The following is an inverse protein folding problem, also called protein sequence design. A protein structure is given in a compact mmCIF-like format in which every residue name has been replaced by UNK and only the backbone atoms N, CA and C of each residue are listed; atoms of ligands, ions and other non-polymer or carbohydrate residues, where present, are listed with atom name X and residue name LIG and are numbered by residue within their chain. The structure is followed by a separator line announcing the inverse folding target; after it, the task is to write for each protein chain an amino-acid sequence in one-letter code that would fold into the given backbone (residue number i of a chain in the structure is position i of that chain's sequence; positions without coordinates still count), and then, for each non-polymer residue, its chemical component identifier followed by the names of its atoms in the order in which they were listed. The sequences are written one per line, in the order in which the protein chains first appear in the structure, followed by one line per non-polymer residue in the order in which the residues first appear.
data_IF_190360100948
#
_entry.id   IF_190360100948
#
_cell.length_a   1.000
_cell.length_b   1.000
_cell.length_c   1.000
_cell.angle_alpha   90.00
_cell.angle_beta   90.00
_cell.angle_gamma   90.00
#
_symmetry.space_group_name_H-M   'P 1'
#
loop_
_entity.id
_entity.type
_entity.pdbx_description
1 polymer ?
#
# COMPACT_ATOMS: atom_id res chain seq x y z
N UNK A 1 38.96 58.92 -0.56
CA UNK A 1 38.50 57.40 -0.38
C UNK A 1 37.36 57.22 -0.81
N UNK A 2 37.08 55.98 -2.35
CA UNK A 2 35.57 55.97 -2.43
C UNK A 2 35.13 54.68 -1.71
N UNK A 3 34.08 54.53 -1.11
CA UNK A 3 33.49 53.24 -0.60
C UNK A 3 32.41 52.79 -1.30
N UNK A 4 32.95 51.67 -2.18
CA UNK A 4 31.93 50.53 -2.52
C UNK A 4 31.67 50.08 -1.87
N UNK A 5 29.68 50.33 -1.81
CA UNK A 5 29.05 49.43 -1.34
C UNK A 5 29.11 48.04 -1.76
N UNK A 6 29.38 46.45 -1.38
CA UNK A 6 28.24 45.17 -2.25
C UNK A 6 27.40 45.48 -1.50
N UNK A 7 26.13 45.09 -2.43
CA UNK A 7 24.57 44.74 -1.82
C UNK A 7 25.00 43.65 -2.21
N UNK A 8 25.46 42.61 -1.32
CA UNK A 8 24.96 41.03 -1.73
C UNK A 8 23.72 40.55 -1.78
N UNK A 9 22.81 40.17 -3.23
CA UNK A 9 21.53 39.90 -3.28
C UNK A 9 21.69 38.13 -3.39
N UNK A 10 21.28 37.87 -2.19
CA UNK A 10 21.21 36.18 -1.62
C UNK A 10 20.29 35.98 -2.31
N UNK A 11 20.18 35.25 -3.80
CA UNK A 11 19.21 34.46 -4.30
C UNK A 11 18.74 33.40 -3.61
N UNK A 12 17.29 33.12 -2.97
CA UNK A 12 16.94 32.16 -3.19
C UNK A 12 15.98 31.34 -3.70
N UNK A 13 17.41 29.95 -4.27
CA UNK A 13 17.00 29.00 -5.36
C UNK A 13 15.95 28.32 -4.48
N UNK A 14 14.70 28.62 -4.82
CA UNK A 14 13.32 27.89 -4.22
C UNK A 14 13.55 26.75 -4.88
N UNK A 15 14.10 25.47 -4.61
CA UNK A 15 13.90 23.89 -5.41
C UNK A 15 12.74 23.45 -5.13
N UNK A 16 12.02 23.95 -6.14
CA UNK A 16 10.54 23.39 -6.23
C UNK A 16 10.66 21.87 -6.68
N UNK A 17 10.60 21.25 -5.32
CA UNK A 17 10.39 19.24 -5.55
C UNK A 17 9.23 19.35 -6.48
N UNK A 18 9.00 19.15 -7.25
CA UNK A 18 7.82 18.32 -8.18
C UNK A 18 7.54 17.34 -7.54
N UNK A 19 6.80 16.79 -6.69
CA UNK A 19 6.19 16.08 -6.46
C UNK A 19 5.63 14.65 -7.71
N UNK A 20 6.52 13.77 -7.81
CA UNK A 20 6.21 12.91 -9.00
C UNK A 20 4.26 12.51 -8.86
N UNK A 21 3.37 13.11 -10.00
CA UNK A 21 2.23 12.67 -9.55
C UNK A 21 2.06 11.31 -10.80
N UNK A 22 1.23 10.50 -10.92
CA UNK A 22 0.77 9.72 -11.27
C UNK A 22 -0.62 9.80 -12.39
N UNK A 23 -0.66 9.95 -13.34
CA UNK A 23 -2.37 9.88 -14.01
C UNK A 23 -3.04 8.44 -13.85
N UNK A 24 -1.88 7.59 -13.44
CA UNK A 24 -3.22 6.05 -13.26
C UNK A 24 -2.13 5.09 -12.45
N UNK A 25 -2.95 4.33 -12.00
CA UNK A 25 -2.44 3.04 -11.35
C UNK A 25 -1.38 2.18 -12.38
N UNK A 26 -1.71 2.03 -13.34
CA UNK A 26 -0.74 1.32 -14.22
C UNK A 26 0.75 2.07 -14.42
N UNK A 27 0.65 3.59 -14.42
CA UNK A 27 1.99 3.76 -14.57
C UNK A 27 3.18 3.99 -13.01
N UNK A 28 2.00 4.00 -11.91
CA UNK A 28 2.64 3.94 -10.41
C UNK A 28 3.11 2.78 -10.78
N UNK A 29 2.76 1.70 -11.32
CA UNK A 29 3.39 0.43 -10.49
C UNK A 29 4.47 0.12 -11.42
N UNK A 30 4.36 0.76 -12.83
CA UNK A 30 5.53 0.80 -13.86
C UNK A 30 6.81 1.28 -12.89
N UNK A 31 6.66 2.48 -12.34
CA UNK A 31 7.60 3.53 -11.98
C UNK A 31 7.84 2.61 -10.81
N UNK A 32 7.17 1.94 -9.80
CA UNK A 32 7.20 1.44 -8.12
C UNK A 32 8.54 0.29 -8.82
N UNK A 33 8.18 -0.75 -9.86
CA UNK A 33 8.60 -1.84 -9.93
C UNK A 33 9.85 -1.42 -10.53
N UNK A 34 10.09 -0.72 -10.97
CA UNK A 34 11.76 -0.33 -11.16
C UNK A 34 12.32 0.01 -9.77
N UNK A 35 12.01 0.72 -9.21
CA UNK A 35 12.52 1.27 -7.90
C UNK A 35 13.14 0.08 -6.71
N UNK A 36 12.41 -1.34 -7.04
CA UNK A 36 12.47 -2.70 -6.07
C UNK A 36 14.43 -2.66 -6.52
N UNK A 37 14.61 -2.35 -5.25
CA UNK A 37 16.33 -2.98 -5.04
C UNK A 37 16.45 -4.28 -4.09
N UNK A 38 17.19 -4.53 -4.07
CA UNK A 38 17.54 -6.24 -3.03
C UNK A 38 17.00 -6.03 -2.00
N UNK A 39 16.91 -4.89 -1.42
CA UNK A 39 16.94 -4.57 0.35
C UNK A 39 14.88 -4.23 0.39
N UNK A 40 14.36 -4.61 -0.81
CA UNK A 40 13.50 -4.65 -1.05
C UNK A 40 12.20 -5.38 -0.42
N UNK A 41 11.25 -5.38 0.84
CA UNK A 41 10.77 -6.26 1.48
C UNK A 41 8.91 -6.38 1.17
N UNK A 42 8.33 -6.78 1.21
CA UNK A 42 7.10 -7.11 1.07
C UNK A 42 6.01 -6.73 2.64
N UNK A 43 5.35 -5.92 2.56
CA UNK A 43 4.58 -5.31 3.38
C UNK A 43 4.24 -5.82 4.42
N UNK A 44 3.77 -7.37 4.18
CA UNK A 44 3.20 -7.81 5.47
C UNK A 44 3.97 -9.17 5.81
N UNK A 45 4.89 -9.56 4.90
CA UNK A 45 5.81 -10.54 5.41
C UNK A 45 7.13 -10.68 5.65
N UNK A 46 7.62 -9.60 5.20
CA UNK A 46 8.88 -8.75 5.16
C UNK A 46 9.43 -9.98 4.10
N UNK A 47 9.13 -10.47 3.08
CA UNK A 47 9.70 -11.49 2.27
C UNK A 47 10.52 -10.29 1.19
N UNK A 48 12.19 -11.19 0.44
CA UNK A 48 12.76 -10.37 -0.45
C UNK A 48 11.53 -10.41 -1.72
N UNK A 49 12.21 -10.15 -2.38
CA UNK A 49 11.52 -10.05 -3.57
C UNK A 49 12.37 -9.73 -5.03
N UNK A 50 12.54 -11.09 -5.70
CA UNK A 50 13.01 -11.02 -6.66
C UNK A 50 12.26 -10.83 -8.34
N UNK A 51 13.17 -10.16 -9.00
CA UNK A 51 12.69 -10.01 -10.48
C UNK A 51 12.76 -11.12 -11.53
N UNK A 52 11.77 -11.82 -11.71
CA UNK A 52 11.99 -12.82 -12.44
C UNK A 52 11.03 -12.36 -14.14
N UNK A 53 12.10 -11.62 -15.05
CA UNK A 53 11.72 -10.90 -16.33
C UNK A 53 11.04 -9.78 -16.02
N UNK A 54 9.95 -9.60 -16.62
CA UNK A 54 8.96 -8.40 -16.47
C UNK A 54 7.81 -8.53 -14.67
N UNK A 55 8.36 -9.92 -13.81
CA UNK A 55 7.29 -10.32 -13.15
C UNK A 55 8.09 -10.14 -11.32
N UNK A 56 7.70 -9.58 -10.14
CA UNK A 56 8.02 -9.39 -9.08
C UNK A 56 7.69 -10.91 -8.46
N UNK A 57 8.47 -11.49 -7.76
CA UNK A 57 8.10 -12.93 -7.10
C UNK A 57 8.24 -12.49 -5.70
N UNK A 58 7.87 -13.13 -4.49
CA UNK A 58 8.40 -13.08 -3.42
C UNK A 58 9.18 -14.38 -3.16
N UNK A 59 10.63 -13.96 -2.75
CA UNK A 59 11.39 -14.81 -1.75
C UNK A 59 10.99 -15.46 -0.96
N UNK A 60 10.24 -16.37 -0.91
CA UNK A 60 9.55 -17.07 0.74
C UNK A 60 10.43 -17.95 1.47
N UNK A 61 11.95 -18.22 0.95
CA UNK A 61 13.11 -18.50 2.02
C UNK A 61 13.28 -17.59 2.77
N UNK A 62 13.59 -16.34 2.44
CA UNK A 62 13.94 -15.42 3.32
C UNK A 62 13.04 -14.96 4.72
N UNK A 63 11.73 -15.01 4.40
CA UNK A 63 10.58 -15.13 5.65
C UNK A 63 9.50 -15.79 5.73
N UNK A 64 10.07 -17.63 5.22
CA UNK A 64 9.28 -18.35 5.90
C UNK A 64 7.68 -18.54 5.49
N UNK A 65 7.09 -17.81 4.52
CA UNK A 65 6.00 -17.47 3.93
C UNK A 65 6.06 -18.76 2.98
N UNK A 66 4.76 -19.25 3.96
CA UNK A 66 3.68 -20.91 3.22
C UNK A 66 2.42 -20.05 2.56
N UNK A 67 1.51 -20.69 1.58
CA UNK A 67 0.32 -20.27 1.03
C UNK A 67 -0.59 -21.14 2.24
N UNK A 68 -1.83 -20.38 2.88
CA UNK A 68 -3.24 -20.99 3.09
C UNK A 68 -3.51 -21.73 2.06
N UNK A 69 -3.71 -21.34 0.84
CA UNK A 69 -4.06 -21.89 -0.35
C UNK A 69 -3.09 -22.50 -1.34
N UNK A 70 -2.12 -23.86 -1.26
CA UNK A 70 -1.31 -23.75 -2.18
C UNK A 70 -2.13 -23.88 -3.86
N UNK A 71 -2.82 -24.34 -3.82
CA UNK A 71 -3.96 -24.83 -4.21
C UNK A 71 -4.99 -24.32 -4.95
N UNK A 72 -5.79 -24.12 -6.27
CA UNK A 72 -6.77 -23.30 -5.78
C UNK A 72 -7.58 -24.50 -6.40
N UNK A 73 -9.14 -24.42 -6.14
CA UNK A 73 -10.55 -25.57 -5.77
C UNK A 73 -10.31 -26.28 -7.22
N UNK A 74 -9.35 -25.79 -8.26
CA UNK A 74 -9.71 -26.69 -9.78
C UNK A 74 -8.24 -27.21 -9.29
N UNK A 75 -7.28 -27.76 -8.40
CA UNK A 75 -6.36 -28.58 -8.47
C UNK A 75 -4.82 -27.92 -8.94
N UNK A 76 -5.28 -26.14 -9.53
CA UNK A 76 -4.25 -25.67 -10.07
C UNK A 76 -3.50 -25.10 -8.78
N UNK A 77 -1.64 -25.03 -9.04
CA UNK A 77 -1.51 -23.81 -7.80
C UNK A 77 -1.45 -22.31 -8.07
N UNK A 78 -1.43 -22.19 -6.62
CA UNK A 78 -2.05 -21.00 -6.58
C UNK A 78 -0.81 -19.57 -7.06
N UNK A 79 -1.35 -19.34 -8.27
CA UNK A 79 -0.58 -17.80 -9.19
C UNK A 79 -0.36 -17.04 -8.29
N UNK A 80 -1.35 -16.93 -7.15
CA UNK A 80 -1.03 -15.08 -6.32
C UNK A 80 -0.26 -15.42 -5.33
N UNK A 81 -0.02 -16.85 -4.36
CA UNK A 81 0.80 -17.06 -3.55
C UNK A 81 2.23 -16.54 -4.61
N UNK A 82 2.65 -17.11 -5.99
CA UNK A 82 3.25 -16.56 -6.64
C UNK A 82 4.14 -15.83 -7.28
N UNK A 83 3.66 -14.41 -6.85
CA UNK A 83 3.97 -13.15 -7.10
C UNK A 83 3.09 -11.94 -6.63
N UNK A 84 4.48 -10.94 -6.55
CA UNK A 84 3.97 -9.42 -5.74
C UNK A 84 2.72 -8.88 -6.72
N UNK A 85 1.72 -8.34 -5.80
CA UNK A 85 1.08 -7.48 -6.40
C UNK A 85 1.08 -6.29 -5.50
N UNK A 86 0.63 -4.92 -6.46
CA UNK A 86 0.77 -3.77 -5.07
C UNK A 86 -0.71 -3.39 -4.64
N UNK A 87 0.00 -3.49 -3.97
CA UNK A 87 -1.23 -3.67 -2.68
C UNK A 87 -1.63 -2.16 -2.54
N UNK A 88 -3.02 -1.63 -2.10
CA UNK A 88 -3.47 -0.07 -1.38
C UNK A 88 -3.75 0.14 0.16
N UNK A 89 -3.03 0.10 0.52
CA UNK A 89 -2.83 -0.27 2.00
C UNK A 89 -4.15 0.59 2.46
N UNK A 90 -4.75 1.85 2.32
CA UNK A 90 -6.38 2.07 1.89
C UNK A 90 -6.47 2.09 1.28
N UNK A 91 -7.18 0.76 1.19
CA UNK A 91 -8.38 0.39 -0.01
C UNK A 91 -8.50 0.86 -1.11
N UNK A 92 -8.81 0.67 -2.52
CA UNK A 92 -9.42 1.37 -3.75
C UNK A 92 -11.12 1.33 -2.69
N UNK A 93 -11.76 0.53 -2.72
CA UNK A 93 -12.61 1.01 -1.98
C UNK A 93 -13.15 1.66 -0.88
N UNK A 94 -11.97 1.86 0.04
CA UNK A 94 -11.97 2.57 1.10
C UNK A 94 -12.47 4.21 0.92
N UNK A 95 -11.28 4.68 -0.35
CA UNK A 95 -11.48 5.75 -0.56
C UNK A 95 -12.08 6.57 -2.02
N UNK A 96 -12.78 5.08 -2.37
CA UNK A 96 -13.73 5.24 -3.87
C UNK A 96 -15.45 4.88 -3.77
N UNK A 97 -15.76 4.38 -2.71
CA UNK A 97 -17.17 3.51 -2.67
C UNK A 97 -17.58 4.33 -2.21
N UNK A 98 -17.58 5.88 -1.69
CA UNK A 98 -18.97 7.15 -1.56
C UNK A 98 -19.06 8.10 -2.66
N UNK A 99 -18.42 7.85 -3.93
CA UNK A 99 -17.89 8.83 -5.06
C UNK A 99 -18.97 8.23 -5.85
N UNK A 100 -19.79 8.90 -5.90
CA UNK A 100 -20.46 8.93 -7.73
C UNK A 100 -20.45 7.97 -8.61
N UNK A 101 -18.97 7.95 -9.30
CA UNK A 101 -18.47 7.32 -10.28
C UNK A 101 -18.38 5.74 -9.62
N UNK A 102 -18.42 5.29 -8.32
CA UNK A 102 -18.69 4.10 -8.13
C UNK A 102 -19.66 3.43 -8.17
N UNK A 103 -20.36 4.40 -7.63
CA UNK A 103 -22.13 3.78 -7.04
C UNK A 103 -22.50 4.16 -8.55
N UNK A 104 -21.69 4.40 -10.04
CA UNK A 104 -22.77 4.92 -11.41
C UNK A 104 -21.59 3.11 -12.29
N UNK A 105 -20.92 2.45 -11.72
CA UNK A 105 -19.63 1.53 -12.25
C UNK A 105 -18.91 1.01 -11.75
N UNK A 106 -18.42 1.32 -10.25
CA UNK A 106 -17.77 0.84 -9.56
C UNK A 106 -16.00 1.69 -9.74
N UNK A 107 -15.41 0.51 -8.97
CA UNK A 107 -13.71 0.93 -9.31
C UNK A 107 -13.17 1.50 -11.16
N UNK A 108 -13.94 0.45 -12.18
CA UNK A 108 -13.88 0.67 -13.44
C UNK A 108 -14.11 1.67 -14.08
N UNK A 109 -15.54 2.35 -13.56
CA UNK A 109 -16.13 3.45 -13.89
C UNK A 109 -15.48 4.94 -13.83
N UNK A 110 -14.87 4.78 -12.21
CA UNK A 110 -14.12 5.93 -11.65
C UNK A 110 -13.10 5.64 -12.04
N UNK A 111 -12.39 4.81 -12.77
CA UNK A 111 -11.30 5.11 -13.70
C UNK A 111 -11.10 5.93 -14.51
N UNK A 112 -12.26 5.61 -15.60
CA UNK A 112 -12.57 6.31 -16.71
C UNK A 112 -12.63 7.88 -16.24
N UNK A 113 -13.72 8.50 -15.75
CA UNK A 113 -14.38 9.22 -15.16
C UNK A 113 -14.01 10.60 -14.08
N UNK A 114 -13.46 9.71 -13.14
CA UNK A 114 -13.06 10.57 -11.87
C UNK A 114 -11.42 11.02 -11.49
N UNK A 115 -11.05 12.24 -12.21
CA UNK A 115 -9.35 12.31 -11.50
C UNK A 115 -9.34 12.28 -10.47
N UNK A 116 -10.22 12.50 -9.43
CA UNK A 116 -10.09 12.59 -8.01
C UNK A 116 -9.92 10.89 -7.75
N UNK A 117 -10.04 10.25 -8.42
CA UNK A 117 -10.41 8.99 -7.84
C UNK A 117 -8.94 8.45 -8.73
N UNK A 118 -8.63 8.38 -9.65
CA UNK A 118 -7.31 8.11 -10.32
C UNK A 118 -6.50 8.69 -9.82
N UNK A 119 -6.18 10.19 -9.29
CA UNK A 119 -5.03 10.20 -8.16
C UNK A 119 -4.91 9.69 -7.13
N UNK A 120 -6.02 9.35 -6.47
CA UNK A 120 -6.24 8.57 -5.15
C UNK A 120 -5.13 7.06 -5.53
N UNK A 121 -5.92 6.85 -6.30
CA UNK A 121 -5.08 5.27 -6.97
C UNK A 121 -3.90 5.04 -7.00
N UNK A 122 -3.79 6.10 -7.65
CA UNK A 122 -2.07 6.15 -8.31
C UNK A 122 -0.99 7.18 -7.77
N UNK A 123 -1.38 7.12 -6.44
CA UNK A 123 -0.29 7.83 -5.15
C UNK A 123 -0.06 6.48 -4.90
N UNK A 124 1.62 6.80 -4.88
CA UNK A 124 2.59 6.28 -4.38
C UNK A 124 2.75 5.70 -2.84
N UNK A 125 2.15 6.70 -2.25
CA UNK A 125 2.42 6.75 -0.68
C UNK A 125 1.30 5.87 0.14
N UNK A 126 0.50 5.36 -1.30
CA UNK A 126 -0.19 4.36 -0.60
C UNK A 126 -0.46 2.86 -1.18
N UNK A 127 0.93 2.94 -1.88
CA UNK A 127 1.20 1.37 -2.46
C UNK A 127 2.40 1.24 -1.70
N UNK A 128 2.38 -0.55 -2.13
CA UNK A 128 3.06 -1.20 -0.84
C UNK A 128 3.31 -2.67 -1.64
N UNK A 129 4.51 -2.95 -1.94
CA UNK A 129 4.49 -4.17 -2.38
C UNK A 129 3.85 -5.72 -1.96
N UNK A 130 3.16 -6.82 -1.69
CA UNK A 130 2.56 -7.36 -0.79
C UNK A 130 2.68 -8.59 -1.61
N UNK A 131 2.63 -10.14 -0.99
CA UNK A 131 2.51 -11.43 -1.41
C UNK A 131 0.40 -11.32 -2.16
N UNK A 132 0.49 -11.67 -3.39
CA UNK A 132 -0.84 -11.99 -4.17
C UNK A 132 -1.76 -12.18 -3.46
N UNK A 133 -1.59 -13.48 -2.35
CA UNK A 133 -2.43 -14.31 -1.56
C UNK A 133 -3.33 -13.52 -0.70
N UNK A 134 -2.07 -12.52 0.27
CA UNK A 134 -2.12 -11.92 1.61
C UNK A 134 -3.26 -10.58 1.18
N UNK A 135 -2.66 -9.93 -0.31
CA UNK A 135 -3.67 -9.07 -1.16
C UNK A 135 -5.19 -9.33 -1.11
N UNK A 136 -5.04 -10.23 -1.81
CA UNK A 136 -6.67 -10.61 -2.24
C UNK A 136 -7.28 -11.04 -0.91
N UNK A 137 -6.70 -11.96 -0.18
CA UNK A 137 -7.78 -12.55 1.12
C UNK A 137 -7.72 -10.90 2.24
N UNK A 138 -6.71 -10.03 2.05
CA UNK A 138 -7.06 -8.68 3.13
C UNK A 138 -8.24 -8.60 2.20
N UNK A 139 -8.72 -8.17 0.45
CA UNK A 139 -9.53 -7.69 -0.01
C UNK A 139 -9.52 -6.11 0.43
N UNK A 140 -11.05 -5.65 1.06
CA UNK A 140 -11.18 -4.42 1.63
C UNK A 140 -11.04 -4.46 3.10
N UNK A 141 -10.73 -5.25 4.15
CA UNK A 141 -11.07 -5.77 5.25
C UNK A 141 -10.04 -4.06 5.90
N UNK A 142 -10.52 -3.77 7.27
CA UNK A 142 -10.27 -3.33 8.01
C UNK A 142 -8.97 -3.50 9.01
N UNK A 143 -8.13 -2.64 9.48
CA UNK A 143 -7.27 -2.87 9.93
C UNK A 143 -7.23 -3.11 11.46
N UNK A 144 -6.82 -4.39 12.09
CA UNK A 144 -7.26 -4.43 13.61
C UNK A 144 -6.05 -5.24 14.33
N UNK A 145 -6.51 -5.10 15.88
CA UNK A 145 -5.81 -6.52 16.73
C UNK A 145 -6.83 -7.49 16.57
N UNK A 146 -5.90 -9.01 16.47
CA UNK A 146 -6.83 -10.00 16.60
C UNK A 146 -6.32 -10.82 17.15
N UNK A 147 -6.33 -11.10 18.88
CA UNK A 147 -6.11 -11.73 19.48
C UNK A 147 -6.12 -13.13 19.43
N UNK A 148 -7.05 -13.66 19.36
CA UNK A 148 -7.66 -14.77 18.99
C UNK A 148 -8.03 -15.50 17.10
N UNK A 149 -7.29 -14.89 16.97
CA UNK A 149 -7.40 -15.26 15.46
C UNK A 149 -5.75 -16.09 15.43
N UNK A 150 -5.33 -16.90 14.62
CA UNK A 150 -4.34 -18.05 14.23
C UNK A 150 -3.79 -17.33 12.67
N UNK A 151 -2.53 -17.16 12.64
CA UNK A 151 -1.62 -17.45 11.48
C UNK A 151 -1.83 -17.66 10.66
N UNK A 152 -1.92 -18.19 9.19
CA UNK A 152 -1.96 -19.37 8.54
C UNK A 152 -1.13 -19.14 7.16
N UNK A 153 -0.34 -18.33 7.26
CA UNK A 153 0.91 -17.96 6.04
C UNK A 153 2.05 -18.38 6.44
N UNK A 154 2.21 -19.54 7.06
CA UNK A 154 3.62 -20.21 7.58
C UNK A 154 4.24 -19.25 8.63
N UNK A 155 5.55 -18.88 8.69
CA UNK A 155 6.20 -18.08 9.81
C UNK A 155 5.83 -15.95 9.28
N UNK A 156 5.08 -15.97 8.17
CA UNK A 156 4.23 -14.74 8.33
C UNK A 156 3.06 -14.33 9.19
N UNK A 157 3.39 -13.42 10.47
CA UNK A 157 2.69 -12.87 11.82
C UNK A 157 1.04 -12.56 11.12
N UNK A 158 0.99 -12.57 9.67
CA UNK A 158 -0.36 -12.05 9.20
C UNK A 158 -1.55 -12.49 9.72
N UNK A 159 -2.66 -12.01 10.63
CA UNK A 159 -3.59 -12.95 10.83
C UNK A 159 -4.69 -12.52 10.25
N UNK A 160 -5.64 -12.88 9.37
CA UNK A 160 -6.79 -12.59 9.02
C UNK A 160 -8.47 -13.19 9.58
N UNK A 161 -9.21 -12.13 9.84
CA UNK A 161 -10.42 -12.99 10.09
C UNK A 161 -11.63 -12.44 9.06
N UNK A 162 -11.90 -13.76 8.17
CA UNK A 162 -12.86 -13.62 7.25
C UNK A 162 -14.23 -13.31 7.49
N UNK A 163 -14.61 -13.70 8.82
CA UNK A 163 -16.22 -13.43 9.72
C UNK A 163 -16.07 -12.05 9.74
N UNK A 164 -15.45 -11.65 10.48
CA UNK A 164 -15.35 -10.08 10.82
C UNK A 164 -15.18 -9.22 10.00
N UNK A 165 -14.04 -9.71 8.61
CA UNK A 165 -13.44 -8.83 7.72
C UNK A 165 -12.48 -7.60 8.24
N UNK A 166 -11.86 -8.53 8.55
CA UNK A 166 -10.66 -7.86 9.51
C UNK A 166 -9.36 -8.71 9.39
N UNK A 167 -8.44 -7.54 9.08
CA UNK A 167 -6.74 -8.14 8.98
C UNK A 167 -5.93 -7.52 10.15
N UNK A 168 -4.80 -8.22 10.77
CA UNK A 168 -4.06 -7.83 11.93
C UNK A 168 -2.98 -7.93 11.18
N UNK A 169 -2.17 -6.82 11.31
CA UNK A 169 -0.31 -6.67 10.27
C UNK A 169 0.48 -6.92 11.08
N UNK A 170 1.62 -7.50 11.15
CA UNK A 170 2.39 -7.89 11.81
C UNK A 170 3.26 -6.22 12.42
N UNK A 171 3.85 -6.60 13.18
CA UNK A 171 4.25 -5.45 14.31
C UNK A 171 5.15 -4.53 13.51
N UNK A 172 6.00 -4.88 12.75
CA UNK A 172 6.62 -3.98 11.69
C UNK A 172 5.72 -3.05 10.49
N UNK A 173 4.70 -3.83 9.89
CA UNK A 173 4.40 -3.02 9.12
C UNK A 173 3.26 -1.79 9.25
N UNK A 174 3.17 -1.73 10.87
CA UNK A 174 2.25 -1.03 11.33
C UNK A 174 2.08 0.70 11.11
N UNK A 175 3.19 0.95 11.42
CA UNK A 175 4.16 2.33 11.46
C UNK A 175 3.50 3.01 9.49
N UNK A 176 4.10 2.06 9.14
CA UNK A 176 3.76 2.17 7.67
C UNK A 176 2.51 2.40 7.39
N UNK A 177 1.73 1.40 8.10
CA UNK A 177 0.22 1.39 7.87
C UNK A 177 -0.60 2.81 7.88
N UNK A 178 -0.11 3.23 9.04
CA UNK A 178 -0.63 4.04 9.98
C UNK A 178 -0.61 5.54 9.11
N UNK A 179 0.53 5.64 8.89
CA UNK A 179 1.06 6.77 8.10
C UNK A 179 0.40 6.59 6.75
N UNK A 180 0.22 5.70 6.22
CA UNK A 180 -0.48 6.06 4.94
C UNK A 180 -1.35 6.54 4.69
N UNK A 181 -2.59 5.85 6.06
CA UNK A 181 -4.04 6.07 6.47
C UNK A 181 -3.91 8.14 6.77
N UNK A 182 -2.82 8.35 7.57
CA UNK A 182 -3.09 9.63 7.97
C UNK A 182 -2.66 10.46 6.96
N UNK A 183 -1.55 10.39 5.93
CA UNK A 183 -0.92 10.55 4.55
C UNK A 183 -2.59 10.96 3.02
N UNK A 184 -2.99 9.53 3.76
CA UNK A 184 -4.61 9.99 2.79
C UNK A 184 -5.86 10.72 3.28
N UNK A 185 -5.82 10.60 5.10
CA UNK A 185 -6.38 11.62 5.42
C UNK A 185 -6.72 13.00 4.97
N UNK A 186 -4.89 13.49 5.17
CA UNK A 186 -4.28 15.03 5.16
C UNK A 186 -4.63 15.47 3.66
N UNK A 187 -3.76 14.82 2.88
CA UNK A 187 -4.25 14.61 1.03
C UNK A 187 -5.44 14.89 0.62
N UNK A 188 -6.31 13.86 1.02
CA UNK A 188 -7.79 13.56 -0.32
C UNK A 188 -8.92 13.66 1.02
N UNK A 189 -8.71 14.10 2.30
CA UNK A 189 -9.87 14.01 2.96
C UNK A 189 -10.88 12.97 3.42
N UNK A 190 -10.03 11.62 3.31
CA UNK A 190 -10.10 10.58 4.13
C UNK A 190 -10.78 10.49 5.02
N UNK A 191 -12.30 10.36 5.39
CA UNK A 191 -13.15 9.98 6.74
C UNK A 191 -12.15 8.69 7.47
N UNK A 192 -11.44 8.84 8.33
CA UNK A 192 -11.15 7.88 9.45
C UNK A 192 -11.86 8.05 10.43
N UNK A 193 -13.00 6.76 10.70
CA UNK A 193 -13.41 6.30 12.13
C UNK A 193 -12.82 6.72 13.65
N UNK A 194 -13.46 6.88 14.20
CA UNK A 194 -12.20 7.43 15.62
C UNK A 194 -11.61 6.36 16.17
N UNK A 195 -12.29 4.95 15.80
CA UNK A 195 -12.01 3.70 16.70
C UNK A 195 -10.39 3.52 15.66
N UNK A 196 -10.41 3.21 14.44
CA UNK A 196 -9.14 3.46 13.49
C UNK A 196 -8.48 4.26 13.99
N UNK A 197 -8.60 5.48 14.08
CA UNK A 197 -7.64 6.78 14.07
C UNK A 197 -6.73 6.60 15.98
N UNK A 198 -7.69 6.00 16.54
CA UNK A 198 -6.96 5.73 17.79
C UNK A 198 -6.24 4.22 17.51
N UNK A 199 -5.94 3.58 16.87
CA UNK A 199 -5.78 2.48 16.63
C UNK A 199 -4.21 3.12 15.81
N UNK A 200 -4.45 3.59 14.57
CA UNK A 200 -3.55 4.29 13.99
C UNK A 200 -1.89 5.05 14.77
N UNK A 201 -3.17 5.87 15.59
CA UNK A 201 -1.75 6.75 16.39
C UNK A 201 -1.38 5.87 17.42
N UNK A 202 -1.70 4.49 18.18
CA UNK A 202 -1.09 3.91 18.76
C UNK A 202 0.29 3.02 17.93
N UNK A 203 -0.28 3.11 16.63
CA UNK A 203 0.32 1.87 15.83
C UNK A 203 1.64 3.23 15.31
N UNK A 204 1.18 4.69 14.94
CA UNK A 204 2.68 5.85 15.04
C UNK A 204 3.44 5.69 15.82
N UNK A 205 3.11 5.23 16.83
CA UNK A 205 4.34 5.81 17.84
C UNK A 205 5.11 4.57 18.51
N UNK A 206 4.81 3.39 17.72
CA UNK A 206 5.68 2.21 17.83
C UNK A 206 6.80 2.35 16.49
#
# INVERSE_FOLDING_TARGET
MSRFFYIIVLYFFALTASAQDFSSFSQAKKYLSKQITEDSRTLYCNCGITKRGKKLVPDTTSCGYAARLPYTRNGKENARANRIEWEHIVSAWEFGHQLQCWQQGGRKHCRKVSEKFRKMEADIHNLAPAIGEINGDRSNYRFSMLPNTEANYGACPVKIDFKLRRIEPPYYARKRIADAYFYMEKTYGLKISTQQRKLFTAWQKQ
#
